data_IF_380110910554
#
_entry.id   IF_380110910554
#
_cell.length_a   1.000
_cell.length_b   1.000
_cell.length_c   1.000
_cell.angle_alpha   90.00
_cell.angle_beta   90.00
_cell.angle_gamma   90.00
#
_symmetry.space_group_name_H-M   'P 1'
#
loop_
_entity.id
_entity.type
_entity.pdbx_description
1 polymer ?
#
# COMPACT_ATOMS: atom_id res chain seq x y z
N UNK A 1 13.31 8.79 2.82
CA UNK A 1 12.95 7.64 4.26
C UNK A 1 11.43 8.79 5.00
N UNK A 2 10.53 8.18 5.81
CA UNK A 2 9.95 8.97 6.72
C UNK A 2 9.95 8.35 7.47
N UNK A 3 10.51 9.23 9.37
CA UNK A 3 10.12 8.69 10.20
C UNK A 3 9.11 9.09 10.87
N UNK A 4 8.11 8.17 11.74
CA UNK A 4 7.64 8.53 12.87
C UNK A 4 7.98 8.68 14.15
N UNK A 5 7.37 9.04 15.07
CA UNK A 5 7.73 8.64 16.52
C UNK A 5 6.03 9.03 16.55
N UNK A 6 5.16 7.32 16.96
CA UNK A 6 4.19 7.50 17.42
C UNK A 6 4.12 7.29 19.15
N UNK A 7 3.42 8.33 19.94
CA UNK A 7 3.39 8.23 21.02
C UNK A 7 3.02 7.41 21.74
N UNK A 8 2.90 6.39 22.70
CA UNK A 8 2.45 4.95 23.59
C UNK A 8 2.65 3.59 22.48
N UNK A 9 3.49 4.26 21.43
CA UNK A 9 3.05 3.10 20.38
C UNK A 9 4.37 2.50 20.19
N UNK A 10 4.96 3.30 18.90
CA UNK A 10 6.47 2.85 18.44
C UNK A 10 6.92 4.18 17.65
N UNK A 11 8.53 3.33 17.28
CA UNK A 11 8.70 4.51 16.62
C UNK A 11 8.76 3.77 15.04
N UNK A 12 8.46 4.29 13.95
CA UNK A 12 8.49 3.33 12.65
C UNK A 12 9.27 4.33 11.47
N UNK A 13 10.23 3.66 11.04
CA UNK A 13 10.89 3.77 9.36
C UNK A 13 9.95 3.56 8.23
N UNK A 14 9.78 4.14 7.78
CA UNK A 14 8.88 3.88 6.69
C UNK A 14 10.21 4.52 5.09
N UNK A 15 10.45 3.10 4.75
CA UNK A 15 11.71 3.37 3.54
C UNK A 15 10.79 2.73 2.33
N UNK A 16 9.87 1.88 2.44
CA UNK A 16 8.99 1.02 1.28
C UNK A 16 7.28 1.33 1.89
N UNK A 17 6.49 1.90 0.40
CA UNK A 17 5.10 1.89 0.37
C UNK A 17 5.11 0.98 -0.36
N UNK A 18 3.79 -0.57 -0.11
CA UNK A 18 4.17 -1.32 -1.54
C UNK A 18 2.17 -1.62 -1.14
N UNK A 19 1.91 -1.57 -2.94
CA UNK A 19 0.44 -1.24 -3.00
C UNK A 19 -0.12 -2.39 -3.91
N UNK A 20 -1.26 -2.99 -3.60
CA UNK A 20 -1.90 -3.83 -4.48
C UNK A 20 -2.34 -2.37 -5.66
N UNK A 21 -2.93 -3.58 -6.95
CA UNK A 21 -3.25 -2.40 -7.72
C UNK A 21 -4.75 -2.32 -7.98
N UNK A 22 -5.85 -3.52 -7.99
CA UNK A 22 -7.18 -3.45 -8.09
C UNK A 22 -7.83 -3.52 -7.12
N UNK A 23 -8.58 -2.51 -6.99
CA UNK A 23 -9.61 -2.34 -5.26
C UNK A 23 -8.48 -1.59 -4.53
N UNK A 24 -7.08 -1.36 -4.76
CA UNK A 24 -6.67 -0.45 -3.84
C UNK A 24 -6.15 0.87 -4.70
N UNK A 25 -5.63 0.77 -5.30
CA UNK A 25 -4.56 2.46 -6.35
C UNK A 25 -5.22 2.82 -7.22
N UNK A 26 -6.03 1.62 -8.25
CA UNK A 26 -7.05 1.39 -9.60
C UNK A 26 -8.21 1.19 -9.26
N UNK A 27 -9.01 1.85 -9.72
CA UNK A 27 -10.27 1.47 -9.82
C UNK A 27 -10.87 0.99 -11.45
N UNK A 28 -11.23 -0.29 -11.61
CA UNK A 28 -11.71 -0.93 -12.98
C UNK A 28 -10.23 -1.30 -14.09
N UNK A 29 -9.43 -1.27 -13.04
CA UNK A 29 -7.80 -0.68 -13.60
C UNK A 29 -7.32 0.80 -13.78
N UNK A 30 -7.98 1.46 -13.88
CA UNK A 30 -8.02 3.00 -13.92
C UNK A 30 -7.30 3.49 -12.51
N UNK A 31 -6.11 4.00 -12.39
CA UNK A 31 -5.43 4.90 -11.16
C UNK A 31 -5.98 6.21 -11.82
N UNK A 32 -6.53 7.38 -10.77
CA UNK A 32 -6.90 8.71 -11.03
C UNK A 32 -5.60 9.72 -11.45
N UNK A 33 -5.35 10.79 -12.03
CA UNK A 33 -3.70 11.71 -12.10
C UNK A 33 -4.08 12.49 -10.55
N UNK A 34 -4.55 12.83 -9.89
CA UNK A 34 -4.41 13.01 -8.59
C UNK A 34 -4.39 11.69 -7.24
N UNK A 35 -4.28 10.89 -7.68
CA UNK A 35 -3.43 9.57 -7.05
C UNK A 35 -1.96 9.27 -7.91
N UNK A 36 -1.56 9.47 -9.16
CA UNK A 36 -0.87 9.52 -9.63
C UNK A 36 0.42 10.60 -9.16
N UNK A 37 -0.04 12.08 -9.07
CA UNK A 37 0.31 13.13 -8.38
C UNK A 37 1.47 12.62 -7.11
N UNK A 38 0.18 12.16 -6.09
CA UNK A 38 0.48 12.14 -5.13
C UNK A 38 1.73 10.82 -5.03
N UNK A 39 1.68 9.77 -5.70
CA UNK A 39 2.39 8.89 -5.88
C UNK A 39 3.54 9.18 -5.91
N UNK A 40 4.30 10.33 -7.16
CA UNK A 40 5.30 11.07 -7.76
C UNK A 40 5.85 11.26 -6.38
N UNK A 41 4.79 12.44 -5.93
CA UNK A 41 5.30 13.40 -4.88
C UNK A 41 6.10 12.32 -3.88
N UNK A 42 5.61 11.50 -2.98
CA UNK A 42 5.86 10.16 -2.17
C UNK A 42 7.03 9.76 -2.76
N UNK A 43 7.29 9.66 -3.67
CA UNK A 43 8.40 8.90 -4.21
C UNK A 43 9.93 9.65 -4.15
N UNK A 44 9.88 10.79 -3.99
CA UNK A 44 10.86 11.68 -3.44
C UNK A 44 11.43 11.07 -2.11
N UNK A 45 10.62 10.62 -1.45
CA UNK A 45 10.48 10.44 0.27
C UNK A 45 10.80 8.73 0.42
N UNK A 46 10.14 7.86 -0.01
CA UNK A 46 10.31 7.13 -0.29
C UNK A 46 9.77 5.72 -1.06
N UNK A 47 10.22 4.59 -1.28
CA UNK A 47 10.44 3.08 -1.92
C UNK A 47 8.88 3.33 -2.64
N UNK A 48 8.28 3.60 -3.32
CA UNK A 48 7.10 3.04 -3.74
C UNK A 48 6.84 1.29 -5.17
N UNK A 49 6.23 0.77 -4.42
CA UNK A 49 6.05 -0.49 -5.20
C UNK A 49 4.69 -1.01 -5.67
N UNK A 50 4.30 -1.29 -6.81
CA UNK A 50 2.96 -1.84 -7.12
C UNK A 50 2.89 -3.46 -6.75
N UNK A 51 2.70 -4.12 -6.52
CA UNK A 51 2.74 -5.26 -6.66
C UNK A 51 1.17 -6.32 -7.84
N UNK A 52 1.11 -6.60 -8.58
CA UNK A 52 -0.15 -7.27 -9.36
C UNK A 52 0.34 -8.17 -10.42
N UNK A 53 -0.28 -9.18 -10.83
CA UNK A 53 -0.40 -9.64 -11.77
C UNK A 53 -0.74 -9.58 -13.23
N UNK A 54 -0.92 -8.45 -13.08
CA UNK A 54 -1.27 -7.50 -14.35
C UNK A 54 -1.79 -8.22 -15.92
N UNK A 55 -2.76 -9.21 -15.41
CA UNK A 55 -3.17 -10.36 -16.47
C UNK A 55 -3.54 -8.91 -17.97
N UNK A 56 -3.54 -8.20 -17.87
CA UNK A 56 -4.04 -7.12 -19.21
C UNK A 56 -3.08 -6.27 -19.97
N UNK A 57 -2.26 -6.20 -18.72
CA UNK A 57 -1.22 -5.57 -19.05
C UNK A 57 -1.26 -3.89 -19.10
N UNK A 58 -2.44 -3.93 -17.85
CA UNK A 58 -2.99 -2.33 -17.82
C UNK A 58 -2.51 -1.21 -16.96
N UNK A 59 -1.91 -2.33 -15.67
CA UNK A 59 -1.34 -1.65 -14.72
C UNK A 59 -0.13 -0.52 -15.02
N UNK A 60 1.06 -1.61 -16.11
CA UNK A 60 2.11 -0.75 -16.95
C UNK A 60 1.52 0.44 -18.02
N UNK A 61 0.16 0.21 -18.12
CA UNK A 61 0.23 1.40 -19.16
C UNK A 61 -0.30 2.97 -18.09
N UNK A 62 -1.04 2.62 -17.36
CA UNK A 62 -1.93 3.01 -16.01
C UNK A 62 -0.66 4.19 -15.46
N UNK A 63 0.12 3.55 -15.42
CA UNK A 63 1.40 3.99 -13.89
C UNK A 63 2.65 4.32 -15.08
N UNK A 64 2.62 4.39 -16.49
CA UNK A 64 4.11 4.75 -17.12
C UNK A 64 4.38 6.23 -16.36
N UNK A 65 3.74 7.35 -16.38
CA UNK A 65 4.11 8.51 -16.01
C UNK A 65 4.17 8.78 -14.46
N UNK A 66 4.10 7.51 -13.56
CA UNK A 66 4.33 7.38 -12.17
C UNK A 66 6.19 7.20 -11.82
N UNK A 67 6.90 7.14 -10.90
CA UNK A 67 7.49 7.21 -9.98
C UNK A 67 7.65 5.94 -9.38
N UNK A 68 6.48 4.99 -9.69
CA UNK A 68 6.64 3.72 -8.98
C UNK A 68 7.42 2.33 -9.47
N UNK A 69 8.04 1.62 -8.56
CA UNK A 69 8.36 0.12 -9.06
C UNK A 69 7.27 -0.54 -9.31
N UNK A 70 6.60 -1.24 -10.57
CA UNK A 70 5.65 -1.86 -10.80
C UNK A 70 6.70 -3.29 -10.59
N UNK A 71 5.94 -4.27 -9.68
CA UNK A 71 6.05 -5.59 -10.14
C UNK A 71 5.57 -6.58 -10.12
N UNK A 72 5.50 -7.69 -10.94
CA UNK A 72 4.63 -8.58 -11.31
C UNK A 72 4.56 -10.03 -11.07
N UNK A 73 3.49 -9.97 -10.19
CA UNK A 73 3.27 -11.38 -9.45
C UNK A 73 2.60 -12.58 -10.34
N UNK A 74 2.97 -13.93 -9.94
CA UNK A 74 2.20 -14.96 -10.00
C UNK A 74 0.54 -14.60 -9.66
N UNK A 75 0.03 -15.32 -10.84
CA UNK A 75 -1.36 -15.68 -11.00
C UNK A 75 -2.26 -16.43 -9.89
N UNK A 76 -1.64 -17.66 -10.04
CA UNK A 76 -1.53 -18.70 -9.02
C UNK A 76 -1.37 -18.42 -7.34
N UNK A 77 -0.55 -18.09 -7.34
CA UNK A 77 0.20 -17.78 -5.57
C UNK A 77 0.68 -16.16 -5.35
N UNK A 78 0.02 -15.74 -6.13
CA UNK A 78 0.28 -13.89 -5.84
C UNK A 78 0.33 -13.87 -4.59
N UNK A 79 -0.69 -14.55 -3.78
CA UNK A 79 -0.88 -13.98 -2.34
C UNK A 79 0.26 -14.25 -1.47
N UNK A 80 1.10 -15.73 -1.86
CA UNK A 80 2.62 -15.76 -1.19
C UNK A 80 3.26 -14.93 -1.55
N UNK A 81 3.62 -14.50 -2.94
CA UNK A 81 4.45 -13.87 -3.43
C UNK A 81 4.23 -12.24 -2.55
N UNK A 82 3.17 -12.19 -2.64
CA UNK A 82 3.36 -10.50 -1.99
C UNK A 82 3.65 -10.57 -0.63
N UNK A 83 3.48 -11.52 0.07
CA UNK A 83 4.24 -11.96 1.57
C UNK A 83 5.86 -11.72 1.39
N UNK A 84 5.87 -13.00 0.67
CA UNK A 84 7.69 -13.11 0.17
C UNK A 84 8.26 -11.51 -0.21
N UNK A 85 7.89 -10.89 -0.94
CA UNK A 85 8.16 -9.39 -1.80
C UNK A 85 8.25 -8.61 -0.50
N UNK A 86 7.57 -8.35 0.57
CA UNK A 86 7.44 -7.95 1.94
C UNK A 86 8.98 -8.49 3.20
N UNK A 87 8.95 -9.62 3.01
CA UNK A 87 10.06 -10.54 3.74
C UNK A 87 11.62 -9.98 2.99
N UNK A 88 11.80 -9.56 1.59
CA UNK A 88 12.50 -9.41 0.84
C UNK A 88 13.06 -7.91 0.80
N UNK A 89 12.48 -7.02 0.73
CA UNK A 89 12.26 -5.70 1.33
C UNK A 89 12.89 -5.25 2.70
N UNK A 90 12.56 -6.10 3.62
CA UNK A 90 12.53 -6.22 5.00
C UNK A 90 10.86 -5.03 5.62
N UNK A 91 10.50 -6.59 6.31
CA UNK A 91 9.18 -6.00 7.25
C UNK A 91 9.40 -5.01 8.29
N UNK A 92 10.37 -4.41 9.03
CA UNK A 92 10.68 -3.77 9.34
C UNK A 92 10.50 -1.89 8.86
N UNK A 93 10.66 -2.38 7.71
CA UNK A 93 11.06 -1.06 6.63
C UNK A 93 9.73 -0.84 5.75
N UNK A 94 8.85 -1.48 5.50
CA UNK A 94 7.51 -1.68 4.71
C UNK A 94 6.39 -1.74 5.26
N UNK A 95 5.72 -0.95 4.78
CA UNK A 95 4.02 -0.62 4.92
C UNK A 95 3.33 -1.17 3.71
N UNK A 96 2.04 -1.80 4.17
CA UNK A 96 1.91 -2.99 2.86
C UNK A 96 0.24 -2.06 3.30
N UNK A 97 -0.33 -1.93 1.74
CA UNK A 97 -1.36 -1.52 1.60
C UNK A 97 -2.37 -2.18 0.60
N UNK A 98 -3.51 -2.75 0.81
CA UNK A 98 -4.24 -3.55 0.23
C UNK A 98 -5.70 -3.72 0.44
N UNK A 99 -6.65 -4.22 -0.12
CA UNK A 99 -8.33 -4.70 -0.15
C UNK A 99 -8.62 -5.77 -0.32
N UNK A 100 -7.96 -6.76 -1.40
CA UNK A 100 -8.06 -8.07 -1.39
C UNK A 100 -7.90 -9.27 -0.36
N UNK A 101 -8.60 -10.20 -0.65
CA UNK A 101 -7.98 -11.38 0.32
C UNK A 101 -6.15 -12.14 0.04
N UNK A 102 -5.87 -11.75 -1.56
CA UNK A 102 -4.45 -12.08 -1.76
C UNK A 102 -3.61 -10.86 -1.17
N UNK A 103 -4.23 -10.27 -0.58
CA UNK A 103 -2.82 -8.75 0.28
C UNK A 103 -3.06 -8.85 1.99
N UNK A 104 -3.52 -10.58 2.30
CA UNK A 104 -3.44 -10.59 3.55
C UNK A 104 -1.92 -11.03 3.86
N UNK A 105 -1.09 -11.58 3.08
CA UNK A 105 0.25 -12.08 3.73
C UNK A 105 1.29 -10.81 3.41
N UNK A 106 0.94 -9.69 2.44
CA UNK A 106 1.54 -8.38 2.63
C UNK A 106 1.36 -7.00 3.71
N UNK A 107 0.18 -7.74 4.06
CA UNK A 107 -0.44 -6.80 5.24
C UNK A 107 -0.14 -7.40 6.42
N UNK A 108 -0.13 -8.80 6.71
CA UNK A 108 0.18 -9.08 8.21
C UNK A 108 1.69 -9.32 8.17
N UNK A 109 2.56 -9.00 7.38
CA UNK A 109 4.35 -9.20 7.31
C UNK A 109 4.70 -7.18 7.38
N UNK A 110 4.75 -6.80 6.80
CA UNK A 110 4.47 -5.47 6.81
C UNK A 110 4.53 -5.05 8.59
N UNK A 111 5.35 -3.67 9.28
CA UNK A 111 5.74 -3.30 9.80
C UNK A 111 4.07 -2.34 9.76
N UNK A 112 3.28 -1.77 8.92
CA UNK A 112 1.84 -1.62 9.24
C UNK A 112 1.17 -1.79 8.43
N UNK A 113 0.15 -2.72 8.18
CA UNK A 113 -0.50 -2.87 7.48
C UNK A 113 -2.12 -2.27 7.22
N UNK A 114 -2.50 -1.48 6.21
CA UNK A 114 -3.45 -0.95 5.80
C UNK A 114 -4.27 -0.97 4.89
N UNK A 115 -5.98 -1.86 5.15
CA UNK A 115 -7.13 -1.92 4.24
C UNK A 115 -7.56 -0.40 4.35
N UNK A 116 -7.65 -0.47 2.65
CA UNK A 116 -8.53 0.11 1.37
C UNK A 116 -9.88 0.02 1.96
N UNK A 117 -11.08 0.23 2.26
CA UNK A 117 -12.21 -0.21 2.08
C UNK A 117 -12.64 0.47 0.54
N UNK A 118 -12.37 1.10 -0.16
CA UNK A 118 -12.46 1.07 -1.47
C UNK A 118 -14.09 1.86 -1.97
N UNK A 119 -14.24 1.89 -2.93
CA UNK A 119 -16.10 1.55 -3.65
C UNK A 119 -16.47 0.68 -4.12
N UNK A 120 -15.47 -0.44 -3.93
CA UNK A 120 -16.10 -2.10 -4.40
C UNK A 120 -16.04 -3.05 -3.17
N UNK A 121 -15.96 -2.28 -2.04
CA UNK A 121 -16.07 -2.71 -0.86
C UNK A 121 -14.49 -3.32 -0.33
N UNK A 122 -13.96 -4.37 0.46
CA UNK A 122 -12.89 -4.70 1.07
C UNK A 122 -13.03 -6.54 1.58
N UNK A 123 -11.96 -7.15 1.69
CA UNK A 123 -11.78 -8.46 2.19
C UNK A 123 -12.23 -8.48 4.00
N UNK A 124 -13.23 -8.57 4.61
CA UNK A 124 -13.44 -9.00 5.79
C UNK A 124 -12.42 -9.23 6.77
N UNK A 125 -10.97 -10.08 6.01
CA UNK A 125 -10.16 -11.10 6.46
C UNK A 125 -9.40 -9.83 6.28
N UNK A 126 -8.87 -9.38 5.75
CA UNK A 126 -7.96 -8.27 4.97
C UNK A 126 -7.97 -7.24 6.10
N UNK A 127 -9.17 -6.92 6.19
CA UNK A 127 -9.80 -5.81 7.16
C UNK A 127 -9.16 -5.49 8.61
N UNK A 128 -9.41 -7.11 9.36
CA UNK A 128 -9.71 -7.63 10.36
C UNK A 128 -7.90 -7.76 10.86
N UNK A 129 -7.16 -7.97 9.67
CA UNK A 129 -5.95 -8.61 10.20
C UNK A 129 -4.79 -6.62 10.05
N UNK A 130 -5.55 -6.03 9.47
CA UNK A 130 -4.79 -4.19 8.92
C UNK A 130 -4.96 -3.73 10.57
N UNK A 131 -4.05 -2.85 10.73
CA UNK A 131 -3.35 -1.93 11.79
C UNK A 131 -4.32 -0.68 11.83
N UNK A 132 -5.02 -0.02 10.04
CA UNK A 132 -5.64 0.79 10.15
C UNK A 132 -6.62 0.69 8.75
N UNK A 133 -7.95 0.81 8.70
CA UNK A 133 -8.79 0.90 8.22
C UNK A 133 -9.55 2.05 6.94
N UNK A 134 -8.82 2.11 5.88
CA UNK A 134 -9.23 3.74 5.27
C UNK A 134 -10.10 3.99 4.47
N UNK A 135 -11.00 4.54 4.44
CA UNK A 135 -12.45 5.14 3.51
C UNK A 135 -11.54 5.00 1.93
N UNK A 136 -10.09 5.49 1.19
CA UNK A 136 -10.01 5.26 -0.08
C UNK A 136 -8.57 5.52 0.02
N UNK A 137 -7.71 5.31 -1.35
CA UNK A 137 -6.61 5.42 -1.52
C UNK A 137 -6.01 6.98 -1.43
N UNK A 138 -6.41 7.55 -2.09
CA UNK A 138 -6.46 9.29 -1.84
C UNK A 138 -6.01 9.43 -0.47
N UNK A 139 -7.00 9.14 0.44
CA UNK A 139 -7.15 9.46 1.97
C UNK A 139 -5.74 8.95 2.70
N UNK A 140 -5.49 7.69 2.00
CA UNK A 140 -4.12 6.95 2.54
C UNK A 140 -3.30 7.86 2.17
N UNK A 141 -3.09 8.29 0.82
CA UNK A 141 -1.59 8.67 0.66
C UNK A 141 -1.77 9.90 1.37
N UNK A 142 -2.64 10.93 1.43
CA UNK A 142 -2.36 12.12 2.60
C UNK A 142 -2.16 11.97 3.74
N UNK A 143 -2.07 10.60 4.69
CA UNK A 143 -1.36 10.32 5.75
C UNK A 143 -0.29 9.89 5.90
N UNK A 144 1.02 10.11 4.37
CA UNK A 144 2.06 9.67 4.33
C UNK A 144 2.65 11.17 4.12
N UNK A 145 1.70 12.01 3.42
CA UNK A 145 2.27 13.54 2.72
C UNK A 145 2.05 14.30 4.23
N UNK A 146 1.16 14.07 4.87
CA UNK A 146 0.92 14.89 5.94
C UNK A 146 0.77 14.06 7.20
N UNK A 147 1.76 13.01 7.86
CA UNK A 147 1.74 12.50 8.79
C UNK A 147 1.37 12.30 10.35
N UNK A 148 1.21 13.91 10.66
CA UNK A 148 0.45 14.11 11.91
C UNK A 148 -1.18 13.56 12.28
N UNK A 149 -1.42 13.44 10.87
CA UNK A 149 -2.80 12.40 10.92
C UNK A 149 -2.84 10.94 11.55
N UNK A 150 -1.70 10.01 11.15
CA UNK A 150 -1.27 8.55 10.80
C UNK A 150 -0.90 8.47 11.96
N UNK A 151 -0.58 9.30 12.83
CA UNK A 151 0.38 9.21 14.34
C UNK A 151 -0.79 9.86 15.12
N UNK A 152 -1.86 10.52 14.90
CA UNK A 152 -3.38 10.62 15.93
C UNK A 152 -4.19 9.51 15.68
N UNK A 153 -4.16 9.03 14.65
CA UNK A 153 -4.90 7.57 14.58
C UNK A 153 -4.24 6.41 15.09
N UNK A 154 -2.83 6.53 15.40
CA UNK A 154 -1.94 5.27 16.39
C UNK A 154 -1.49 5.29 17.24
N UNK A 155 -1.61 6.57 17.95
CA UNK A 155 -1.32 6.68 19.15
C UNK A 155 -1.87 6.33 20.31
N UNK A 156 -1.40 5.46 21.65
CA UNK A 156 -2.30 5.09 22.70
C UNK A 156 -1.93 6.07 23.46
#
# INVERSE_FOLDING_TARGET
MLKLNIPSYKMIEIKNLIFDYNGTLAKDGLVKDITKNKLNKLSEKVNIYVLTADTFNNAKKNLKDTNVNLHIISKENGTNDKGDFIKELGNKDSIAIGNGNNDIEMIKNAELGICILGDEGCSTFTMINSDLVIKNIDDCLNLFINPKRLIATLRK
#
